data_IF_555340943251
#
_entry.id   IF_555340943251
#
_cell.length_a   1.000
_cell.length_b   1.000
_cell.length_c   1.000
_cell.angle_alpha   90.00
_cell.angle_beta   90.00
_cell.angle_gamma   90.00
#
_symmetry.space_group_name_H-M   'P 1'
#
loop_
_entity.id
_entity.type
_entity.pdbx_description
1 polymer ?
#
# COMPACT_ATOMS: atom_id res chain seq x y z
N UNK A 1 69.40 18.98 16.30
CA UNK A 1 68.10 19.49 15.52
C UNK A 1 67.50 20.20 17.29
N UNK A 2 66.87 21.38 16.76
CA UNK A 2 66.42 22.09 17.96
C UNK A 2 64.91 21.89 18.59
N UNK A 3 65.08 21.76 20.08
CA UNK A 3 63.37 21.36 20.48
C UNK A 3 62.41 21.56 20.09
N UNK A 4 62.29 22.60 19.84
CA UNK A 4 61.12 23.69 19.25
C UNK A 4 60.71 22.89 17.89
N UNK A 5 61.72 22.33 16.99
CA UNK A 5 61.30 21.60 15.72
C UNK A 5 60.34 20.25 16.01
N UNK A 6 61.19 19.69 17.25
CA UNK A 6 60.39 18.68 17.73
C UNK A 6 59.38 18.29 18.45
N UNK A 7 59.03 19.74 18.74
CA UNK A 7 57.56 20.24 19.40
C UNK A 7 56.73 20.22 18.30
N UNK A 8 56.99 21.41 17.47
CA UNK A 8 56.22 21.61 16.05
C UNK A 8 55.67 20.71 15.14
N UNK A 9 56.79 19.43 15.05
CA UNK A 9 56.48 17.88 14.34
C UNK A 9 55.46 17.53 14.81
N UNK A 10 55.69 17.08 16.55
CA UNK A 10 54.72 16.05 17.32
C UNK A 10 53.47 16.99 17.14
N UNK A 11 53.52 17.68 17.70
CA UNK A 11 52.17 18.61 17.62
C UNK A 11 51.22 18.88 15.75
N UNK A 12 52.07 19.21 15.02
CA UNK A 12 51.44 18.71 13.40
C UNK A 12 51.04 17.28 13.12
N UNK A 13 52.13 16.29 13.73
CA UNK A 13 51.18 14.85 13.57
C UNK A 13 50.19 14.43 14.28
N UNK A 14 50.23 15.19 15.99
CA UNK A 14 48.90 14.58 16.45
C UNK A 14 47.79 15.44 16.01
N UNK A 15 47.62 16.55 15.41
CA UNK A 15 46.87 17.24 14.44
C UNK A 15 46.28 16.23 13.74
N UNK A 16 47.18 15.90 12.95
CA UNK A 16 46.97 14.87 12.02
C UNK A 16 46.04 13.82 11.85
N UNK A 17 46.24 12.95 12.92
CA UNK A 17 46.08 11.71 13.54
C UNK A 17 44.82 11.81 14.27
N UNK A 18 44.50 13.53 14.71
CA UNK A 18 43.65 13.82 15.23
C UNK A 18 41.86 13.83 14.12
N UNK A 19 42.54 14.20 13.13
CA UNK A 19 41.56 14.87 12.04
C UNK A 19 41.09 13.54 11.06
N UNK A 20 42.25 12.57 10.98
CA UNK A 20 42.49 11.28 10.33
C UNK A 20 41.28 10.69 11.10
N UNK A 21 41.45 10.53 12.69
CA UNK A 21 40.34 9.78 13.42
C UNK A 21 39.21 9.76 13.81
N UNK A 22 38.80 11.50 13.47
CA UNK A 22 37.29 12.20 13.32
C UNK A 22 36.77 12.03 11.83
N UNK A 23 37.49 12.42 10.99
CA UNK A 23 37.27 12.04 9.60
C UNK A 23 36.88 10.26 9.42
N UNK A 24 37.66 9.71 9.71
CA UNK A 24 37.18 7.69 9.61
C UNK A 24 35.71 7.52 10.86
N UNK A 25 35.55 8.37 11.62
CA UNK A 25 34.48 8.11 13.00
C UNK A 25 33.06 9.16 11.86
N UNK A 26 33.09 9.70 11.24
CA UNK A 26 32.16 10.31 10.36
C UNK A 26 32.01 9.72 9.36
N UNK A 27 33.47 9.05 8.41
CA UNK A 27 32.84 8.27 7.54
C UNK A 27 32.08 6.90 8.10
N UNK A 28 32.31 6.29 8.98
CA UNK A 28 32.10 5.00 9.53
C UNK A 28 30.44 5.60 10.09
N UNK A 29 30.27 6.37 10.43
CA UNK A 29 29.05 7.06 10.53
C UNK A 29 27.96 7.42 9.72
N UNK A 30 28.48 7.94 8.51
CA UNK A 30 27.41 7.96 6.96
C UNK A 30 27.43 6.31 6.75
N UNK A 31 28.76 5.61 6.76
CA UNK A 31 27.93 4.90 5.77
C UNK A 31 27.40 3.49 6.48
N UNK A 32 27.62 3.66 8.15
CA UNK A 32 26.28 3.40 8.89
C UNK A 32 25.02 3.57 8.81
N UNK A 33 24.89 4.79 8.35
CA UNK A 33 23.32 5.24 8.38
C UNK A 33 23.08 5.22 6.12
N UNK A 34 23.92 5.49 6.06
CA UNK A 34 23.72 4.82 4.20
C UNK A 34 23.33 3.29 4.12
N UNK A 35 24.06 2.24 4.97
CA UNK A 35 24.00 0.87 5.08
C UNK A 35 22.61 0.62 5.82
N UNK A 36 22.22 1.49 6.73
CA UNK A 36 20.64 1.46 7.34
C UNK A 36 19.86 2.01 6.70
N UNK A 37 19.80 2.85 5.53
CA UNK A 37 19.31 3.59 4.72
C UNK A 37 18.50 2.02 3.79
N UNK A 38 19.07 1.54 3.30
CA UNK A 38 18.39 0.31 3.07
C UNK A 38 17.47 -1.07 3.52
N UNK A 39 17.21 -0.83 4.15
CA UNK A 39 16.72 -1.23 5.31
C UNK A 39 15.18 -1.85 4.69
N UNK A 40 15.52 -3.43 4.66
CA UNK A 40 13.81 -4.23 3.83
C UNK A 40 13.04 -3.67 4.81
N UNK A 41 11.61 -2.75 4.35
CA UNK A 41 10.62 -1.96 5.43
C UNK A 41 10.08 -3.59 5.53
N UNK A 42 9.60 -4.79 4.89
CA UNK A 42 8.97 -6.08 4.82
C UNK A 42 9.89 -6.63 6.22
N UNK A 43 10.90 -6.55 6.30
CA UNK A 43 11.63 -7.04 7.75
C UNK A 43 11.19 -6.39 9.12
N UNK A 44 10.20 -4.95 9.15
CA UNK A 44 9.85 -4.43 10.38
C UNK A 44 8.77 -5.19 10.23
N UNK A 45 7.90 -5.55 9.25
CA UNK A 45 6.45 -5.93 9.49
C UNK A 45 6.43 -7.10 9.97
N UNK A 46 5.15 -7.07 11.23
CA UNK A 46 4.75 -8.01 12.25
C UNK A 46 3.92 -9.25 11.04
N UNK A 47 4.55 -10.67 10.69
CA UNK A 47 3.78 -11.20 10.13
C UNK A 47 2.60 -11.58 10.12
N UNK A 48 1.38 -11.11 11.38
CA UNK A 48 0.35 -11.29 11.39
C UNK A 48 -0.25 -10.29 11.28
N UNK A 49 -0.03 -9.51 9.91
CA UNK A 49 -0.59 -8.36 9.50
C UNK A 49 -1.51 -8.71 8.41
N UNK A 50 -2.43 -7.85 8.26
CA UNK A 50 -4.02 -8.85 7.40
C UNK A 50 -3.60 -8.05 5.92
N UNK A 51 -2.77 -7.15 5.74
CA UNK A 51 -2.50 -6.51 4.05
C UNK A 51 -1.39 -5.60 4.52
N UNK A 52 -0.35 -5.70 3.84
CA UNK A 52 0.95 -4.10 3.69
C UNK A 52 0.58 -3.59 2.00
N UNK A 53 0.52 -2.22 1.73
CA UNK A 53 0.43 -1.01 1.32
C UNK A 53 2.00 -1.01 0.90
N UNK A 54 2.62 -0.83 -0.46
CA UNK A 54 4.09 -0.36 -0.28
C UNK A 54 4.03 0.56 -1.41
N UNK A 55 5.08 1.78 -1.06
CA UNK A 55 4.95 2.96 -2.32
C UNK A 55 6.29 3.26 -2.44
N UNK A 56 7.30 2.89 -4.17
CA UNK A 56 8.61 3.22 -3.88
C UNK A 56 8.59 4.76 -4.25
N UNK A 57 7.29 5.50 -4.72
CA UNK A 57 7.47 6.99 -4.94
C UNK A 57 6.22 7.83 -4.52
N UNK A 58 6.39 8.10 -3.81
CA UNK A 58 5.08 8.73 -3.18
C UNK A 58 5.34 10.12 -3.88
N UNK A 59 5.59 10.79 -3.82
CA UNK A 59 5.75 12.52 -5.08
C UNK A 59 4.87 11.82 -6.05
N UNK A 60 5.03 10.93 -6.99
CA UNK A 60 4.51 10.20 -8.26
C UNK A 60 2.85 9.97 -7.70
N UNK A 61 2.33 9.16 -6.44
CA UNK A 61 1.71 8.88 -5.99
C UNK A 61 0.75 10.72 -6.00
N UNK A 62 1.28 11.41 -5.11
CA UNK A 62 1.06 12.48 -4.91
C UNK A 62 0.08 13.52 -6.03
N UNK A 63 1.38 13.82 -7.62
CA UNK A 63 0.92 13.84 -8.33
C UNK A 63 -0.07 13.66 -9.05
N UNK A 64 -0.24 12.00 -9.25
CA UNK A 64 -1.50 11.35 -10.23
C UNK A 64 -2.48 11.78 -9.16
N UNK A 65 -2.63 11.10 -8.06
CA UNK A 65 -3.77 11.55 -7.05
C UNK A 65 -4.52 13.31 -7.42
N UNK A 66 -3.94 14.33 -7.21
CA UNK A 66 -4.15 15.26 -7.43
C UNK A 66 -4.68 15.55 -9.37
N UNK A 67 -4.32 14.94 -10.03
CA UNK A 67 -4.86 14.71 -11.63
C UNK A 67 -5.95 14.62 -11.63
N UNK A 68 -6.75 13.38 -10.67
CA UNK A 68 -7.68 12.58 -10.57
C UNK A 68 -9.12 13.57 -10.52
N UNK A 69 -10.04 13.63 -11.33
CA UNK A 69 -11.32 14.16 -11.48
C UNK A 69 -12.29 13.88 -10.50
N UNK A 70 -12.18 12.76 -9.76
CA UNK A 70 -12.44 12.24 -8.47
C UNK A 70 -11.88 12.50 -6.98
N UNK A 71 -11.07 13.23 -7.47
CA UNK A 71 -10.24 13.42 -6.20
C UNK A 71 -10.89 13.89 -4.58
N UNK A 72 -11.94 14.93 -5.44
CA UNK A 72 -12.75 15.64 -3.92
C UNK A 72 -13.99 14.33 -3.31
N UNK A 73 -13.96 12.98 -4.33
CA UNK A 73 -14.80 12.51 -3.92
C UNK A 73 -14.34 11.32 -2.72
N UNK A 74 -12.51 11.71 -2.93
CA UNK A 74 -11.41 10.48 -2.29
C UNK A 74 -11.51 11.40 -1.15
N UNK A 75 -11.92 12.95 -0.66
CA UNK A 75 -11.43 13.77 0.41
C UNK A 75 -11.91 12.76 1.45
N UNK A 76 -13.13 11.92 1.42
CA UNK A 76 -13.32 11.71 2.62
C UNK A 76 -13.14 10.74 2.91
N UNK A 77 -12.02 9.89 2.55
CA UNK A 77 -11.21 8.60 2.68
C UNK A 77 -9.81 9.83 3.94
N UNK A 78 -9.88 11.06 3.68
CA UNK A 78 -8.58 11.94 4.16
C UNK A 78 -7.73 11.76 5.64
N UNK A 79 -9.04 11.59 6.15
CA UNK A 79 -8.86 11.66 7.51
C UNK A 79 -9.47 10.34 7.78
N UNK A 80 -9.49 9.38 7.33
CA UNK A 80 -10.18 7.42 7.74
C UNK A 80 -8.90 6.55 8.25
N UNK A 81 -7.76 6.90 8.54
CA UNK A 81 -6.73 6.18 8.87
C UNK A 81 -5.34 7.35 9.10
N UNK A 82 -4.69 6.72 9.80
CA UNK A 82 -3.11 6.96 9.91
C UNK A 82 -2.51 7.57 8.28
N UNK A 83 -2.32 6.59 7.68
CA UNK A 83 -1.95 6.62 6.19
C UNK A 83 -2.50 7.86 5.62
N UNK A 84 -3.80 7.81 5.21
CA UNK A 84 -4.47 8.79 4.33
C UNK A 84 -4.23 10.49 5.01
N UNK A 85 -4.00 10.79 6.50
CA UNK A 85 -3.48 11.50 7.21
C UNK A 85 -2.05 11.90 7.02
N UNK A 86 -1.02 11.17 7.26
CA UNK A 86 0.55 11.46 6.69
C UNK A 86 0.32 11.64 4.81
N UNK A 87 -0.35 11.11 4.54
CA UNK A 87 -0.26 11.73 3.08
C UNK A 87 -0.87 12.83 2.78
N UNK A 88 -1.91 13.47 3.19
CA UNK A 88 -2.35 14.50 3.65
C UNK A 88 -0.85 15.69 3.87
N UNK A 89 -1.01 15.75 4.58
CA UNK A 89 0.17 16.53 5.19
C UNK A 89 1.32 16.33 5.03
N UNK A 90 2.11 15.45 4.24
CA UNK A 90 3.54 15.40 3.72
C UNK A 90 2.92 15.72 2.32
N UNK A 91 2.04 16.26 1.55
CA UNK A 91 1.32 16.70 0.74
C UNK A 91 1.07 18.25 0.50
N UNK A 92 0.50 18.87 1.94
CA UNK A 92 0.35 19.65 1.89
C UNK A 92 1.75 20.90 2.36
N UNK A 93 2.65 20.10 3.03
CA UNK A 93 3.60 20.40 3.24
C UNK A 93 4.84 20.71 2.04
N UNK A 94 4.31 19.56 1.07
CA UNK A 94 5.24 19.88 -0.24
C UNK A 94 4.63 21.00 -1.20
N UNK A 95 3.83 21.29 -0.87
CA UNK A 95 2.93 21.98 -2.09
C UNK A 95 3.68 23.50 -1.52
N UNK A 96 3.20 24.05 0.06
CA UNK A 96 3.37 24.73 0.94
C UNK A 96 5.32 25.43 0.30
N UNK A 97 6.12 24.30 0.23
CA UNK A 97 7.61 24.13 0.71
C UNK A 97 8.52 24.34 -0.68
N UNK A 98 7.36 24.33 -2.10
CA UNK A 98 8.02 24.20 -3.48
C UNK A 98 9.36 23.43 -3.52
N UNK A 99 9.27 22.23 -1.84
CA UNK A 99 10.83 21.13 -1.97
C UNK A 99 9.58 19.96 -2.20
N UNK A 100 10.11 19.29 -3.12
CA UNK A 100 9.39 17.73 -3.22
C UNK A 100 10.15 16.77 -1.86
N UNK A 101 9.31 16.17 -1.47
CA UNK A 101 10.15 14.95 -0.60
C UNK A 101 11.35 14.69 -0.65
N UNK A 102 12.59 14.57 -0.17
CA UNK A 102 13.56 13.40 -0.61
C UNK A 102 13.47 12.56 -0.81
N UNK A 103 14.22 11.73 -1.93
CA UNK A 103 14.15 10.65 -2.82
C UNK A 103 13.89 9.50 -1.85
N UNK A 104 14.50 9.26 -0.56
CA UNK A 104 14.77 8.29 0.37
C UNK A 104 13.35 8.64 1.12
N UNK A 105 12.50 9.22 1.49
CA UNK A 105 11.27 9.59 1.68
C UNK A 105 9.73 8.77 0.56
N UNK A 106 10.68 8.93 -0.26
CA UNK A 106 9.84 8.55 -1.59
C UNK A 106 9.36 7.02 -1.47
N UNK A 107 10.04 6.26 -0.36
CA UNK A 107 9.80 4.66 -0.01
C UNK A 107 8.98 4.59 1.43
N UNK A 108 7.73 4.14 1.37
CA UNK A 108 6.85 3.74 2.19
C UNK A 108 6.50 2.64 2.63
N UNK A 109 5.41 2.03 3.30
CA UNK A 109 5.12 0.76 3.78
C UNK A 109 3.93 1.23 4.40
N UNK A 110 3.04 0.73 4.50
CA UNK A 110 1.97 0.74 5.73
C UNK A 110 1.41 -0.68 6.03
N UNK A 111 0.97 -1.18 7.05
CA UNK A 111 0.64 -2.51 7.34
C UNK A 111 -0.81 -2.38 8.22
N UNK A 112 -1.91 -2.96 7.69
CA UNK A 112 -3.07 -3.50 8.35
C UNK A 112 -2.75 -4.25 9.39
N UNK A 113 -3.03 -4.54 10.51
CA UNK A 113 -3.43 -5.48 11.35
C UNK A 113 -4.93 -5.94 12.04
N UNK A 114 -5.78 -4.84 11.35
CA UNK A 114 -7.29 -5.04 11.10
C UNK A 114 -7.57 -4.36 9.82
N UNK A 115 -8.44 -4.56 9.20
CA UNK A 115 -9.13 -4.55 7.90
C UNK A 115 -10.26 -3.26 8.74
N UNK A 116 -10.10 -2.15 7.67
CA UNK A 116 -11.31 -1.71 7.65
C UNK A 116 -11.04 -0.52 9.18
N UNK A 117 -9.92 -0.76 9.79
CA UNK A 117 -9.70 0.54 11.26
C UNK A 117 -8.75 0.91 10.97
N UNK A 118 -9.06 2.43 10.79
CA UNK A 118 -7.69 3.34 10.82
C UNK A 118 -6.99 3.19 11.97
N UNK A 119 -7.20 2.81 13.23
CA UNK A 119 -6.17 2.59 14.35
C UNK A 119 -5.54 1.37 14.30
N UNK A 120 -5.98 0.76 13.52
CA UNK A 120 -4.99 -1.07 13.66
C UNK A 120 -4.01 -0.42 12.19
N UNK A 121 -3.34 0.82 11.96
CA UNK A 121 -2.69 0.88 11.22
C UNK A 121 -1.24 1.27 11.28
N UNK A 122 0.23 0.40 10.39
CA UNK A 122 1.22 0.91 10.95
C UNK A 122 2.08 1.40 10.12
N UNK A 123 2.45 2.47 9.76
CA UNK A 123 3.52 3.50 8.94
C UNK A 123 5.16 3.17 8.57
N UNK A 124 5.62 2.99 8.35
CA UNK A 124 6.87 2.31 7.74
C UNK A 124 7.44 3.73 6.79
N UNK A 125 8.57 4.55 7.11
CA UNK A 125 8.85 5.53 5.86
C UNK A 125 10.86 5.41 6.06
N UNK A 126 11.36 5.18 5.18
CA UNK A 126 13.23 5.05 5.36
C UNK A 126 12.98 6.90 5.68
N UNK A 127 13.87 7.07 5.96
CA UNK A 127 14.80 8.86 6.57
C UNK A 127 15.75 8.83 6.22
N UNK A 128 16.27 10.16 5.39
CA UNK A 128 17.14 10.91 5.12
C UNK A 128 17.70 11.49 6.29
N UNK A 129 18.63 12.05 6.17
CA UNK A 129 19.11 12.86 7.17
C UNK A 129 18.91 14.36 7.63
N UNK A 130 18.10 14.75 6.47
CA UNK A 130 16.86 16.02 6.65
C UNK A 130 15.15 15.92 7.06
N UNK A 131 15.04 14.36 6.81
CA UNK A 131 13.53 13.87 6.96
C UNK A 131 12.87 13.95 8.54
N UNK A 132 13.97 13.58 9.11
CA UNK A 132 13.90 13.24 10.74
C UNK A 132 13.61 15.05 11.07
N UNK A 133 13.84 15.84 11.03
CA UNK A 133 13.88 17.49 11.41
C UNK A 133 12.30 17.71 10.66
N UNK A 134 12.13 17.40 9.48
CA UNK A 134 10.55 18.20 8.83
C UNK A 134 9.46 17.22 9.36
N UNK A 135 9.87 15.78 9.73
CA UNK A 135 8.91 15.29 10.33
C UNK A 135 8.34 15.53 11.70
N UNK A 136 9.98 15.53 12.74
CA UNK A 136 9.35 16.08 13.99
C UNK A 136 8.78 17.14 13.81
N UNK A 137 9.01 18.29 12.90
CA UNK A 137 8.47 19.78 12.67
C UNK A 137 6.66 19.38 12.84
N UNK A 138 6.23 18.98 11.80
CA UNK A 138 4.94 18.33 11.30
C UNK A 138 4.14 17.69 11.91
N UNK A 139 4.85 17.01 13.25
CA UNK A 139 3.87 16.22 14.54
C UNK A 139 3.82 17.12 15.58
N UNK A 140 4.66 18.11 15.46
CA UNK A 140 5.02 19.23 16.85
C UNK A 140 3.78 20.19 16.61
N UNK A 141 3.48 20.55 15.08
CA UNK A 141 2.50 21.40 14.71
C UNK A 141 0.86 20.99 15.13
N UNK A 142 0.52 19.42 14.96
CA UNK A 142 -0.27 18.81 15.68
C UNK A 142 -0.28 18.66 16.91
N UNK A 143 0.50 19.13 17.96
CA UNK A 143 0.79 18.74 19.00
C UNK A 143 -0.05 19.69 19.97
N UNK A 144 -1.17 19.77 20.80
CA UNK A 144 -2.23 20.60 21.19
C UNK A 144 -1.06 21.42 22.44
N UNK A 145 -1.09 22.65 22.48
CA UNK A 145 0.25 23.29 23.09
C UNK A 145 1.31 23.27 23.36
N UNK A 146 2.30 23.49 24.39
CA UNK A 146 3.74 23.12 24.35
C UNK A 146 4.05 21.71 25.20
N UNK A 147 3.44 20.85 24.93
CA UNK A 147 3.66 19.40 25.28
C UNK A 147 4.56 18.71 24.31
N UNK A 148 5.63 18.77 25.27
CA UNK A 148 6.49 17.23 25.29
C UNK A 148 6.00 15.84 24.73
N UNK A 149 6.44 15.07 23.73
CA UNK A 149 6.27 13.97 23.39
C UNK A 149 6.88 12.98 25.06
N UNK A 150 6.12 11.77 25.52
CA UNK A 150 6.41 11.60 26.61
C UNK A 150 7.28 10.13 26.23
N UNK A 151 8.44 10.17 26.29
CA UNK A 151 9.41 8.71 26.05
C UNK A 151 8.83 7.82 27.01
N UNK A 152 9.01 6.91 26.37
CA UNK A 152 8.92 5.19 26.85
C UNK A 152 10.36 4.70 26.19
N UNK A 153 10.70 3.41 26.99
CA UNK A 153 11.85 2.60 26.36
C UNK A 153 10.98 0.67 26.32
N UNK A 154 10.98 0.52 25.19
CA UNK A 154 11.11 -1.01 25.21
C UNK A 154 11.67 -2.23 24.44
N UNK A 155 12.49 -2.93 25.40
CA UNK A 155 13.82 -3.67 24.64
C UNK A 155 14.90 -2.89 24.59
N UNK A 156 14.76 -1.85 25.21
CA UNK A 156 15.94 -0.71 24.79
C UNK A 156 15.95 0.35 23.97
N UNK A 157 14.89 0.19 23.16
CA UNK A 157 14.67 1.24 22.33
C UNK A 157 13.72 2.68 22.96
N UNK A 158 14.06 3.21 22.02
CA UNK A 158 13.50 4.91 22.60
C UNK A 158 12.13 4.74 21.74
N UNK A 159 10.97 4.78 22.50
CA UNK A 159 9.36 4.93 21.37
C UNK A 159 9.52 6.94 21.88
N UNK A 160 8.96 6.88 21.02
CA UNK A 160 7.76 8.56 21.68
C UNK A 160 6.66 8.52 21.35
N UNK A 161 5.68 9.08 22.29
CA UNK A 161 4.22 9.27 22.32
C UNK A 161 3.62 10.76 22.16
N UNK A 162 3.41 10.99 21.03
CA UNK A 162 2.84 12.53 20.65
C UNK A 162 1.15 12.28 21.39
N UNK A 163 0.97 13.31 21.96
CA UNK A 163 -0.34 13.63 22.30
C UNK A 163 -1.24 14.46 21.18
N UNK A 164 -2.26 13.84 20.10
CA UNK A 164 -2.61 14.73 18.96
C UNK A 164 -4.03 15.45 19.79
N UNK A 165 -4.84 14.90 20.19
CA UNK A 165 -6.14 15.47 20.99
C UNK A 165 -6.29 14.28 22.26
N UNK A 166 -7.87 14.98 22.91
CA UNK A 166 -7.65 14.53 24.15
C UNK A 166 -7.52 12.96 24.39
N UNK A 167 -7.91 11.84 23.33
CA UNK A 167 -8.06 10.45 23.59
C UNK A 167 -7.13 9.55 22.78
N UNK A 168 -6.33 10.79 21.66
CA UNK A 168 -5.57 10.38 20.39
C UNK A 168 -4.11 10.81 20.61
N UNK A 169 -3.21 9.10 20.57
CA UNK A 169 -2.24 9.50 20.89
C UNK A 169 -1.53 8.18 19.53
N UNK A 170 -0.15 9.04 19.09
CA UNK A 170 0.54 8.88 18.11
C UNK A 170 2.09 8.33 18.53
N UNK A 171 2.17 6.65 18.26
CA UNK A 171 3.79 6.10 18.95
C UNK A 171 4.29 6.42 17.80
N UNK A 172 5.98 6.76 17.97
CA UNK A 172 7.07 6.56 17.10
C UNK A 172 7.93 5.87 17.41
N UNK A 173 8.69 5.03 16.70
CA UNK A 173 9.86 4.68 17.12
C UNK A 173 10.82 4.82 15.74
N UNK A 174 11.83 5.73 15.69
CA UNK A 174 13.19 5.59 15.15
C UNK A 174 14.38 4.93 15.16
N UNK A 175 15.13 4.38 14.50
CA UNK A 175 16.52 3.97 14.02
C UNK A 175 17.31 5.16 12.77
N UNK A 176 18.23 4.28 13.06
CA UNK A 176 19.12 4.90 12.01
C UNK A 176 18.84 4.63 10.13
N UNK A 177 18.06 5.78 9.24
CA UNK A 177 17.66 4.92 8.70
C UNK A 177 15.95 4.67 7.87
N UNK A 178 15.15 4.70 9.47
CA UNK A 178 13.86 4.32 9.15
C UNK A 178 12.97 4.77 10.32
N UNK A 179 11.52 5.53 10.15
CA UNK A 179 10.47 5.22 11.06
C UNK A 179 9.40 4.76 11.30
N UNK A 180 9.02 4.38 12.12
CA UNK A 180 7.50 3.95 12.33
C UNK A 180 6.49 4.22 13.28
N UNK A 181 5.50 4.37 12.74
CA UNK A 181 4.03 5.25 13.26
C UNK A 181 3.25 4.74 12.88
N UNK A 182 2.24 4.41 14.43
CA UNK A 182 1.23 4.28 14.59
C UNK A 182 0.31 4.98 15.82
N UNK A 183 -1.30 5.06 15.98
CA UNK A 183 -1.99 4.99 16.96
C UNK A 183 -1.84 4.42 18.17
N UNK A 184 -1.37 3.05 17.77
CA UNK A 184 -1.29 2.10 18.89
C UNK A 184 -0.27 1.69 19.61
N UNK A 185 0.18 2.16 20.64
CA UNK A 185 1.71 1.69 21.03
C UNK A 185 2.11 0.71 20.70
N UNK A 186 1.58 -0.35 21.31
CA UNK A 186 1.20 -2.05 21.13
C UNK A 186 2.13 -2.84 19.71
N UNK A 187 1.59 -1.99 18.54
CA UNK A 187 1.64 -2.26 17.58
C UNK A 187 3.25 -2.02 16.80
N UNK A 188 3.62 -0.98 17.45
CA UNK A 188 4.89 -0.18 17.34
C UNK A 188 5.83 -1.24 18.32
N UNK A 189 5.52 -1.57 19.46
CA UNK A 189 6.07 -2.86 20.34
C UNK A 189 6.12 -3.82 19.91
N UNK A 190 5.55 -4.53 18.96
CA UNK A 190 5.17 -5.80 18.17
C UNK A 190 6.35 -5.35 16.63
N UNK A 191 6.68 -4.51 16.31
CA UNK A 191 7.22 -3.59 15.28
C UNK A 191 8.47 -4.35 15.62
N UNK A 192 8.80 -3.69 16.72
CA UNK A 192 10.25 -3.63 17.65
C UNK A 192 10.57 -5.54 17.98
N UNK A 193 9.53 -5.92 18.27
CA UNK A 193 9.77 -7.20 18.58
C UNK A 193 10.04 -8.33 17.34
N UNK A 194 9.47 -7.97 16.12
CA UNK A 194 9.44 -8.55 14.85
C UNK A 194 11.23 -8.34 13.94
N UNK A 195 11.26 -7.20 14.16
CA UNK A 195 12.72 -7.10 14.01
C UNK A 195 13.97 -7.35 14.27
N UNK A 196 13.72 -7.48 15.62
CA UNK A 196 15.36 -8.19 16.86
C UNK A 196 14.84 -9.47 16.89
N UNK A 197 12.97 -9.93 16.84
CA UNK A 197 13.45 -11.75 16.81
C UNK A 197 13.08 -12.32 15.24
N UNK A 198 13.44 -11.43 14.82
CA UNK A 198 13.12 -11.68 12.68
C UNK A 198 11.75 -12.62 12.74
N UNK A 199 11.08 -12.20 13.04
CA UNK A 199 9.64 -12.75 13.16
C UNK A 199 8.77 -11.54 12.28
N UNK A 200 9.22 -11.14 11.24
CA UNK A 200 8.65 -10.22 10.29
C UNK A 200 7.83 -10.95 8.97
N UNK A 201 7.58 -10.06 8.21
CA UNK A 201 6.74 -10.34 7.20
C UNK A 201 7.81 -11.27 5.86
N UNK A 202 8.86 -10.45 6.35
CA UNK A 202 10.14 -11.12 5.31
C UNK A 202 10.45 -12.50 5.40
N UNK A 203 10.06 -12.83 6.42
CA UNK A 203 10.31 -14.51 6.71
C UNK A 203 9.19 -15.13 6.32
N UNK A 204 8.10 -14.84 6.17
CA UNK A 204 6.72 -15.60 6.17
C UNK A 204 7.30 -16.15 4.72
N UNK A 205 6.72 -17.05 4.48
CA UNK A 205 7.14 -17.84 3.57
C UNK A 205 6.18 -17.66 2.08
N UNK A 206 5.09 -17.62 2.34
CA UNK A 206 3.88 -17.35 1.58
C UNK A 206 4.11 -15.83 0.80
N UNK A 207 4.03 -15.16 1.60
CA UNK A 207 4.68 -13.66 1.37
C UNK A 207 6.02 -13.82 0.60
N UNK A 208 7.08 -14.64 0.97
CA UNK A 208 8.31 -14.24 0.07
C UNK A 208 8.59 -14.74 -0.94
N UNK A 209 7.74 -15.74 -1.28
CA UNK A 209 7.11 -16.20 -2.81
C UNK A 209 7.06 -15.42 -3.04
N UNK A 210 5.69 -14.52 -3.24
CA UNK A 210 5.08 -13.45 -4.10
C UNK A 210 6.24 -12.53 -4.90
N UNK A 211 7.66 -12.13 -3.43
CA UNK A 211 8.22 -10.80 -3.85
C UNK A 211 9.32 -11.86 -4.42
N UNK A 212 9.56 -12.73 -4.36
CA UNK A 212 10.60 -13.57 -5.52
C UNK A 212 10.19 -13.40 -6.52
N UNK A 213 8.67 -13.91 -7.31
CA UNK A 213 8.12 -14.07 -8.96
C UNK A 213 7.73 -12.45 -9.18
N UNK A 214 7.73 -11.96 -8.12
CA UNK A 214 7.57 -10.45 -8.55
C UNK A 214 8.36 -9.76 -10.36
N UNK A 215 8.13 -9.33 -10.81
CA UNK A 215 9.27 -8.57 -12.09
C UNK A 215 9.50 -7.02 -11.59
N UNK A 216 8.62 -6.49 -11.19
CA UNK A 216 8.71 -5.21 -11.01
C UNK A 216 8.22 -4.54 -10.40
N UNK A 217 8.49 -4.13 -8.84
CA UNK A 217 7.35 -2.80 -7.87
C UNK A 217 6.81 -1.88 -9.16
N UNK A 218 5.08 -2.14 -8.98
CA UNK A 218 4.31 -0.86 -9.27
C UNK A 218 4.54 0.45 -8.45
N UNK A 219 3.99 1.79 -8.52
CA UNK A 219 4.71 2.70 -7.97
C UNK A 219 3.65 2.45 -6.55
N UNK A 220 2.84 1.99 -6.71
CA UNK A 220 1.93 1.67 -5.50
C UNK A 220 1.54 0.36 -5.88
N UNK A 221 1.66 -0.68 -4.45
CA UNK A 221 1.08 -2.02 -4.84
C UNK A 221 0.63 -1.86 -3.28
N UNK A 222 -0.63 -3.09 -3.75
CA UNK A 222 -0.78 -3.79 -1.96
C UNK A 222 -0.84 -5.34 -2.47
N UNK A 223 -0.73 -6.14 -1.24
CA UNK A 223 -0.76 -7.34 -0.69
C UNK A 223 -1.87 -7.31 0.19
N UNK A 224 -2.48 -8.03 -0.09
CA UNK A 224 -3.57 -8.56 1.00
C UNK A 224 -3.35 -10.35 1.14
N UNK A 225 -3.72 -10.55 2.23
CA UNK A 225 -3.65 -12.02 2.72
C UNK A 225 -4.69 -12.95 2.93
N UNK A 226 -5.74 -12.38 1.99
CA UNK A 226 -6.92 -13.45 1.52
C UNK A 226 -6.92 -13.23 0.07
N UNK A 227 -7.90 -14.23 -0.67
CA UNK A 227 -8.05 -14.47 -1.79
C UNK A 227 -8.33 -13.16 -2.60
N UNK A 228 -8.71 -12.50 -3.66
CA UNK A 228 -9.09 -11.56 -4.10
C UNK A 228 -10.29 -11.49 -4.69
N UNK A 229 -11.08 -12.44 -4.47
CA UNK A 229 -12.50 -12.44 -4.87
C UNK A 229 -13.18 -14.00 -3.79
N UNK A 230 -14.23 -13.43 -3.28
CA UNK A 230 -14.70 -14.18 -1.79
C UNK A 230 -15.11 -16.19 -2.13
N UNK A 231 -15.38 -16.14 -3.81
CA UNK A 231 -15.98 -17.36 -3.94
C UNK A 231 -14.52 -18.37 -3.96
N UNK A 232 -13.05 -17.83 -4.25
CA UNK A 232 -12.03 -18.32 -4.08
C UNK A 232 -11.72 -18.73 -2.95
N UNK A 233 -12.24 -19.78 -2.05
CA UNK A 233 -12.07 -20.21 -0.77
C UNK A 233 -10.83 -21.49 -0.97
N UNK A 234 -9.59 -20.08 -0.89
CA UNK A 234 -8.72 -20.32 -1.00
C UNK A 234 -7.83 -20.25 0.18
N UNK A 235 -6.89 -21.54 0.78
CA UNK A 235 -6.88 -21.53 2.32
C UNK A 235 -6.35 -20.02 2.54
N UNK A 236 -6.35 -19.71 4.23
CA UNK A 236 -5.73 -18.72 4.67
C UNK A 236 -4.11 -18.27 4.93
N UNK A 237 -3.40 -18.75 3.90
CA UNK A 237 -2.31 -18.78 3.39
C UNK A 237 -1.88 -18.45 1.92
N UNK A 238 -2.20 -17.58 1.19
CA UNK A 238 -2.53 -16.81 0.04
C UNK A 238 -2.55 -15.49 0.23
N UNK A 239 -1.60 -14.77 -0.54
CA UNK A 239 -1.31 -13.31 -0.68
C UNK A 239 -1.94 -13.43 -2.19
N UNK A 240 -2.26 -11.85 -2.28
CA UNK A 240 -2.62 -11.09 -3.22
C UNK A 240 -1.90 -9.78 -3.47
N UNK A 241 -0.91 -9.70 -4.67
CA UNK A 241 -0.65 -8.82 -4.90
C UNK A 241 -1.75 -7.44 -6.02
N UNK A 242 -1.79 -6.42 -5.82
CA UNK A 242 -2.28 -5.36 -6.42
C UNK A 242 -1.71 -4.46 -6.99
N UNK A 243 -1.35 -3.91 -8.06
CA UNK A 243 -0.13 -2.78 -8.81
C UNK A 243 -1.51 -1.87 -9.29
N UNK A 244 -1.48 -0.73 -8.52
CA UNK A 244 -2.47 0.55 -8.62
C UNK A 244 -1.62 1.20 -10.09
N UNK A 245 -2.95 2.00 -10.58
CA UNK A 245 -2.51 2.63 -12.15
C UNK A 245 -3.78 3.41 -11.98
N UNK A 246 -3.36 4.65 -12.04
CA UNK A 246 -4.13 5.91 -11.92
C UNK A 246 -4.33 6.69 -12.86
N UNK A 247 -5.27 7.48 -13.41
CA UNK A 247 -5.42 8.28 -14.64
C UNK A 247 -6.86 9.55 -14.08
N UNK A 248 -7.28 10.57 -15.13
CA UNK A 248 -7.88 11.07 -14.57
C UNK A 248 -9.16 10.37 -14.64
N UNK A 249 -9.57 9.27 -15.22
CA UNK A 249 -11.25 9.14 -14.87
C UNK A 249 -11.08 7.69 -14.88
N UNK A 250 -9.79 6.87 -14.23
CA UNK A 250 -9.62 5.59 -14.12
C UNK A 250 -8.95 4.81 -12.92
N UNK A 251 -9.20 4.12 -12.12
CA UNK A 251 -8.02 3.61 -11.09
C UNK A 251 -8.10 1.99 -11.70
N UNK A 252 -7.41 1.33 -12.41
CA UNK A 252 -7.34 0.11 -12.74
C UNK A 252 -6.10 -0.61 -11.69
N UNK A 253 -6.35 -1.97 -11.30
CA UNK A 253 -5.59 -2.62 -10.49
C UNK A 253 -4.87 -3.73 -11.60
N UNK A 254 -3.94 -3.83 -11.51
CA UNK A 254 -3.72 -5.34 -11.73
C UNK A 254 -2.33 -6.15 -10.64
N UNK A 255 -3.47 -7.82 -10.74
CA UNK A 255 -2.73 -8.77 -9.61
C UNK A 255 -3.08 -9.97 -10.14
N UNK A 256 -2.34 -10.54 -9.19
CA UNK A 256 -2.14 -12.07 -9.09
C UNK A 256 -1.98 -12.63 -7.82
N UNK A 257 -3.00 -13.66 -7.40
CA UNK A 257 -3.17 -14.54 -6.21
C UNK A 257 -2.04 -15.99 -6.81
N UNK A 258 -1.33 -15.79 -5.76
CA UNK A 258 -0.21 -17.12 -5.43
C UNK A 258 -1.06 -18.38 -5.00
N UNK A 259 -1.48 -19.50 -5.40
CA UNK A 259 -1.54 -20.47 -4.77
C UNK A 259 -0.77 -21.43 -4.72
N UNK A 260 -0.59 -22.25 -3.50
CA UNK A 260 0.05 -23.02 -3.37
C UNK A 260 0.48 -24.26 -4.66
N UNK A 261 1.45 -24.66 -4.46
CA UNK A 261 0.91 -25.47 -5.96
C UNK A 261 0.75 -27.22 -5.90
N UNK A 262 0.10 -27.44 -5.43
CA UNK A 262 -1.16 -28.03 -5.26
C UNK A 262 -2.41 -28.27 -6.48
N UNK A 263 -1.72 -28.67 -7.70
CA UNK A 263 -2.48 -28.45 -8.83
C UNK A 263 -4.04 -29.20 -8.42
N UNK A 264 -4.43 -29.72 -8.00
CA UNK A 264 -5.70 -30.07 -7.23
C UNK A 264 -6.69 -28.95 -6.88
N UNK A 265 -6.09 -27.82 -6.51
CA UNK A 265 -6.51 -26.87 -6.04
C UNK A 265 -7.00 -25.59 -7.12
N UNK A 266 -6.42 -25.22 -8.10
CA UNK A 266 -7.06 -24.79 -9.58
C UNK A 266 -7.76 -25.19 -10.23
N UNK A 267 -7.71 -26.67 -10.63
CA UNK A 267 -8.63 -27.76 -10.97
C UNK A 267 -10.09 -27.35 -10.27
N UNK A 268 -10.03 -27.72 -8.83
CA UNK A 268 -11.09 -27.44 -8.21
C UNK A 268 -12.09 -26.08 -8.29
N UNK A 269 -11.16 -24.71 -9.10
CA UNK A 269 -11.62 -23.67 -9.47
C UNK A 269 -12.40 -23.87 -10.27
N UNK A 270 -12.18 -24.65 -11.47
CA UNK A 270 -13.16 -24.71 -12.46
C UNK A 270 -14.73 -25.53 -12.24
N UNK A 271 -14.63 -25.75 -11.28
CA UNK A 271 -15.95 -26.85 -10.64
C UNK A 271 -16.92 -25.39 -10.01
N UNK A 272 -16.37 -24.18 -9.32
CA UNK A 272 -16.12 -23.66 -9.22
C UNK A 272 -16.98 -22.80 -9.73
N UNK A 273 -16.42 -21.95 -11.11
CA UNK A 273 -16.51 -21.06 -11.94
C UNK A 273 -18.18 -21.69 -12.45
N UNK A 274 -17.92 -23.20 -13.05
CA UNK A 274 -18.75 -23.59 -13.93
C UNK A 274 -20.71 -23.70 -12.85
N UNK A 275 -20.46 -23.26 -11.27
CA UNK A 275 -21.61 -22.78 -10.47
C UNK A 275 -21.97 -21.96 -10.68
N UNK A 276 -20.97 -20.72 -11.30
CA UNK A 276 -21.48 -18.97 -10.76
C UNK A 276 -22.45 -19.06 -12.29
N UNK A 277 -23.82 -18.34 -11.59
CA UNK A 277 -25.15 -18.05 -12.59
C UNK A 277 -24.38 -17.00 -13.38
N UNK A 278 -24.83 -17.03 -14.99
CA UNK A 278 -24.79 -15.86 -15.66
C UNK A 278 -25.92 -14.56 -15.27
N UNK A 279 -25.66 -13.56 -15.08
CA UNK A 279 -26.56 -12.73 -15.08
C UNK A 279 -26.22 -11.59 -15.62
N UNK A 280 -27.60 -11.22 -16.26
CA UNK A 280 -27.31 -9.87 -17.45
C UNK A 280 -28.58 -9.26 -16.94
N UNK A 281 -28.45 -8.27 -16.39
CA UNK A 281 -29.54 -7.08 -16.10
C UNK A 281 -28.96 -5.64 -16.40
N UNK A 282 -29.79 -4.08 -15.88
CA UNK A 282 -29.59 -3.41 -16.19
C UNK A 282 -28.37 -3.20 -14.59
N UNK A 283 -26.99 -2.92 -15.59
CA UNK A 283 -26.30 -2.16 -14.63
C UNK A 283 -25.21 -3.48 -14.22
N UNK A 284 -25.77 -4.65 -14.45
CA UNK A 284 -24.55 -6.02 -14.09
C UNK A 284 -24.90 -6.94 -14.90
N UNK A 285 -23.64 -7.16 -15.26
CA UNK A 285 -23.08 -8.65 -15.88
C UNK A 285 -22.40 -9.35 -15.06
N UNK A 286 -22.06 -11.02 -15.20
CA UNK A 286 -21.69 -11.69 -13.96
C UNK A 286 -21.58 -12.93 -15.16
N UNK A 287 -20.53 -13.34 -15.44
CA UNK A 287 -20.03 -14.26 -16.62
C UNK A 287 -19.06 -15.07 -16.15
N UNK A 288 -19.44 -16.94 -15.46
CA UNK A 288 -17.74 -17.57 -15.77
C UNK A 288 -17.97 -18.24 -17.12
N UNK A 289 -18.51 -18.06 -18.28
CA UNK A 289 -18.50 -18.63 -19.40
C UNK A 289 -18.10 -17.42 -20.44
N UNK A 290 -16.85 -18.03 -21.09
CA UNK A 290 -15.94 -17.20 -22.33
C UNK A 290 -16.86 -16.87 -23.43
N UNK A 291 -18.18 -17.97 -23.88
CA UNK A 291 -18.91 -17.46 -24.83
C UNK A 291 -19.98 -16.50 -24.38
N UNK A 292 -20.55 -16.62 -23.14
CA UNK A 292 -21.46 -15.62 -22.41
C UNK A 292 -20.50 -14.33 -22.74
N UNK A 293 -19.31 -14.03 -22.13
CA UNK A 293 -18.51 -13.01 -22.03
C UNK A 293 -18.64 -12.25 -23.40
N UNK A 294 -18.33 -13.01 -24.21
CA UNK A 294 -17.68 -12.77 -25.55
C UNK A 294 -19.61 -12.23 -26.01
N UNK A 295 -20.60 -12.65 -25.95
CA UNK A 295 -22.05 -12.34 -26.36
C UNK A 295 -22.53 -10.84 -26.38
N UNK A 296 -22.18 -10.93 -24.60
CA UNK A 296 -22.69 -9.75 -24.22
C UNK A 296 -21.29 -8.52 -24.55
N UNK A 297 -20.44 -8.62 -25.14
CA UNK A 297 -19.33 -7.97 -25.69
C UNK A 297 -19.96 -7.10 -26.75
N UNK A 298 -20.12 -8.04 -27.62
CA UNK A 298 -20.61 -8.24 -28.74
C UNK A 298 -21.81 -6.83 -28.77
N UNK A 299 -23.06 -7.63 -28.17
CA UNK A 299 -24.01 -6.58 -27.72
C UNK A 299 -23.89 -5.48 -27.15
N UNK A 300 -23.30 -5.04 -26.26
CA UNK A 300 -22.80 -3.99 -25.60
C UNK A 300 -21.90 -2.85 -26.83
N UNK A 301 -21.05 -3.99 -27.79
CA UNK A 301 -21.13 -2.66 -28.77
C UNK A 301 -21.57 -2.26 -29.86
N UNK A 302 -22.52 -2.97 -30.41
CA UNK A 302 -23.88 -2.99 -31.51
C UNK A 302 -24.41 -1.77 -30.73
N UNK A 303 -24.92 -1.72 -29.48
CA UNK A 303 -25.94 -1.11 -28.37
C UNK A 303 -24.88 0.45 -28.69
N UNK A 304 -23.27 0.75 -28.41
CA UNK A 304 -22.90 1.85 -28.82
C UNK A 304 -22.92 2.32 -29.89
N UNK A 305 -22.99 1.31 -30.85
CA UNK A 305 -22.86 2.17 -32.61
C UNK A 305 -24.18 2.84 -32.73
N UNK A 306 -25.43 1.95 -32.12
CA UNK A 306 -26.59 2.50 -32.24
C UNK A 306 -27.17 3.88 -31.47
N UNK A 307 -25.56 4.37 -30.77
CA UNK A 307 -25.95 5.48 -29.93
C UNK A 307 -26.77 5.19 -28.60
N UNK A 308 -26.92 4.46 -28.29
CA UNK A 308 -27.03 4.44 -26.91
C UNK A 308 -25.70 4.19 -25.39
N UNK A 309 -24.86 4.88 -25.82
CA UNK A 309 -23.59 4.88 -25.55
C UNK A 309 -23.99 5.19 -24.27
N UNK A 310 -23.57 4.08 -23.20
CA UNK A 310 -23.94 4.06 -21.46
C UNK A 310 -22.15 3.88 -21.53
N UNK A 311 -22.08 4.44 -20.25
CA UNK A 311 -20.53 4.23 -19.69
C UNK A 311 -20.41 2.59 -19.71
N UNK A 312 -21.45 2.10 -18.85
CA UNK A 312 -21.76 0.84 -18.32
C UNK A 312 -21.43 -0.29 -20.02
N UNK A 313 -21.88 -0.08 -20.74
CA UNK A 313 -21.84 -0.61 -22.45
C UNK A 313 -20.22 -0.25 -22.58
N UNK A 314 -19.80 0.67 -22.70
CA UNK A 314 -18.20 1.00 -22.48
C UNK A 314 -17.52 0.25 -21.87
N UNK A 315 -17.94 -0.18 -21.06
CA UNK A 315 -16.73 -0.95 -19.93
C UNK A 315 -17.09 -2.50 -20.02
N UNK A 316 -18.50 -2.73 -20.65
CA UNK A 316 -18.58 -4.03 -21.26
C UNK A 316 -18.04 -4.51 -22.35
N UNK A 317 -18.19 -3.68 -23.54
CA UNK A 317 -17.05 -3.54 -24.60
C UNK A 317 -15.92 -4.09 -24.34
N UNK A 318 -15.35 -3.54 -23.09
CA UNK A 318 -13.49 -3.42 -23.03
C UNK A 318 -13.04 -4.04 -22.12
N UNK A 319 -13.89 -5.61 -22.35
CA UNK A 319 -13.67 -6.61 -21.63
C UNK A 319 -12.39 -7.70 -22.61
N UNK A 320 -11.91 -8.59 -21.68
CA UNK A 320 -10.96 -9.18 -22.90
C UNK A 320 -12.24 -10.94 -23.01
N UNK A 321 -11.44 -11.10 -23.80
CA UNK A 321 -12.63 -12.10 -24.55
C UNK A 321 -11.62 -13.76 -23.87
N UNK A 322 -10.86 -13.76 -23.62
CA UNK A 322 -10.24 -15.36 -22.90
C UNK A 322 -9.91 -15.15 -21.30
N UNK A 323 -11.23 -15.09 -20.79
CA UNK A 323 -10.70 -14.87 -18.86
C UNK A 323 -12.09 -15.78 -18.82
N UNK A 324 -11.54 -15.91 -17.49
CA UNK A 324 -12.79 -17.49 -16.63
C UNK A 324 -13.65 -16.79 -16.24
N UNK A 325 -13.36 -15.56 -15.69
CA UNK A 325 -14.55 -15.33 -14.88
C UNK A 325 -14.57 -13.29 -15.31
N UNK A 326 -15.75 -13.07 -15.28
CA UNK A 326 -16.10 -11.43 -15.52
C UNK A 326 -17.06 -10.90 -14.61
N UNK A 327 -17.13 -9.72 -14.63
CA UNK A 327 -18.47 -8.80 -13.45
C UNK A 327 -18.06 -7.55 -14.02
N UNK A 328 -19.23 -6.77 -14.30
CA UNK A 328 -19.36 -5.40 -14.47
C UNK A 328 -20.76 -4.92 -13.79
N UNK A 329 -20.23 -4.22 -13.09
CA UNK A 329 -21.09 -3.52 -11.74
C UNK A 329 -21.36 -2.12 -12.54
N UNK A 330 -22.27 -1.22 -12.03
CA UNK A 330 -23.14 -0.44 -11.90
C UNK A 330 -22.65 -0.08 -10.27
N UNK A 331 -21.73 0.30 -9.87
CA UNK A 331 -21.32 0.57 -8.12
C UNK A 331 -22.61 1.19 -7.38
N UNK A 332 -23.82 1.77 -8.05
CA UNK A 332 -25.17 2.25 -7.53
C UNK A 332 -25.87 0.97 -7.07
N UNK A 333 -25.83 0.15 -7.83
CA UNK A 333 -26.78 -1.09 -7.67
C UNK A 333 -25.89 -1.93 -6.38
N UNK A 334 -24.77 -2.07 -6.24
CA UNK A 334 -24.11 -2.44 -4.84
C UNK A 334 -25.03 -1.71 -3.95
N UNK A 335 -24.84 -0.55 -3.62
CA UNK A 335 -24.78 0.25 -2.60
C UNK A 335 -26.80 0.14 -2.04
N UNK A 336 -27.31 -0.17 -3.40
CA UNK A 336 -28.68 -0.38 -3.79
C UNK A 336 -28.68 -1.74 -2.42
N UNK A 337 -27.95 -2.82 -3.19
CA UNK A 337 -27.77 -4.14 -2.44
C UNK A 337 -26.79 -5.01 -2.02
N UNK A 338 -25.90 -4.24 -0.95
CA UNK A 338 -24.66 -5.36 -1.25
C UNK A 338 -24.59 -6.40 -1.09
N UNK A 339 -25.95 -6.91 0.02
CA UNK A 339 -25.88 -8.91 0.40
C UNK A 339 -26.05 -9.15 -1.19
N UNK A 340 -26.59 -8.81 -1.99
CA UNK A 340 -26.86 -9.35 -3.52
C UNK A 340 -25.24 -9.85 -3.85
N UNK A 341 -24.07 -9.09 -3.67
CA UNK A 341 -22.57 -9.14 -4.78
C UNK A 341 -21.61 -9.86 -3.27
N UNK A 342 -21.90 -9.81 -2.26
CA UNK A 342 -21.41 -11.01 -1.28
C UNK A 342 -20.67 -11.96 -1.85
N UNK A 343 -20.89 -12.60 -2.70
CA UNK A 343 -20.09 -13.91 -3.31
C UNK A 343 -19.33 -13.64 -4.34
N UNK A 344 -19.36 -12.44 -4.33
CA UNK A 344 -18.48 -11.65 -5.93
C UNK A 344 -17.56 -10.80 -5.81
N UNK A 345 -17.87 -9.49 -4.62
CA UNK A 345 -16.97 -8.78 -4.31
C UNK A 345 -16.50 -9.16 -2.90
N UNK A 346 -15.50 -8.31 -2.77
CA UNK A 346 -14.87 -8.28 -0.75
C UNK A 346 -15.44 -7.00 -0.28
N UNK A 347 -15.57 -7.70 0.96
CA UNK A 347 -16.12 -7.24 2.05
C UNK A 347 -15.91 -5.47 2.16
N UNK A 348 -14.48 -5.21 1.85
CA UNK A 348 -13.84 -4.39 1.75
C UNK A 348 -14.75 -3.19 0.65
N UNK A 349 -14.80 -3.50 -0.38
CA UNK A 349 -15.91 -3.32 -1.03
C UNK A 349 -17.60 -2.67 -1.59
N UNK A 350 -17.71 -3.57 -0.52
CA UNK A 350 -19.19 -3.67 0.17
C UNK A 350 -19.55 -3.00 0.92
N UNK A 351 -18.63 -2.67 1.94
CA UNK A 351 -18.20 -1.51 3.35
C UNK A 351 -17.65 -0.26 2.93
N UNK A 352 -17.71 0.00 1.36
CA UNK A 352 -17.00 1.31 0.93
C UNK A 352 -18.36 1.67 -0.27
N UNK A 353 -18.86 1.11 -0.61
CA UNK A 353 -20.17 1.00 -1.67
C UNK A 353 -20.98 2.66 -1.62
N UNK A 354 -20.84 3.38 -0.85
CA UNK A 354 -21.42 4.58 -0.89
C UNK A 354 -20.33 5.42 -1.41
N UNK A 355 -19.22 5.30 -1.48
CA UNK A 355 -18.05 6.36 -1.74
C UNK A 355 -17.67 6.05 -3.15
N UNK A 356 -18.40 4.26 -3.82
CA UNK A 356 -18.04 3.93 -4.91
C UNK A 356 -18.92 4.13 -5.78
N UNK A 357 -20.46 4.45 -5.47
CA UNK A 357 -21.59 4.74 -6.36
C UNK A 357 -21.54 5.84 -7.65
N UNK A 358 -20.55 5.99 -7.58
CA UNK A 358 -20.13 7.37 -9.10
C UNK A 358 -19.38 6.44 -9.78
N UNK A 359 -18.75 5.19 -9.66
CA UNK A 359 -17.76 4.34 -10.91
C UNK A 359 -18.91 3.47 -10.81
N UNK A 360 -18.36 2.60 -12.42
CA UNK A 360 -18.60 1.49 -13.34
C UNK A 360 -17.01 0.10 -12.38
N UNK A 361 -17.67 -0.78 -11.52
CA UNK A 361 -16.42 -1.53 -11.50
C UNK A 361 -16.58 -2.68 -12.86
N UNK A 362 -15.01 -2.48 -13.45
CA UNK A 362 -15.14 -4.06 -14.23
C UNK A 362 -14.06 -4.66 -13.48
N UNK A 363 -14.41 -6.29 -13.13
CA UNK A 363 -13.51 -6.98 -12.50
C UNK A 363 -13.51 -8.59 -13.65
N UNK A 364 -12.12 -8.90 -14.15
CA UNK A 364 -11.61 -10.05 -14.86
C UNK A 364 -10.77 -10.71 -14.01
N UNK A 365 -10.89 -12.06 -14.75
CA UNK A 365 -10.01 -13.09 -13.47
C UNK A 365 -9.57 -14.14 -14.71
N UNK A 366 -8.25 -14.56 -14.84
CA UNK A 366 -7.92 -15.78 -15.64
C UNK A 366 -7.05 -16.38 -14.75
N UNK A 367 -7.45 -17.88 -15.14
CA UNK A 367 -6.41 -18.94 -14.20
C UNK A 367 -4.56 -19.11 -14.87
N UNK A 368 -4.50 -19.54 -14.35
CA UNK A 368 -2.86 -19.84 -14.87
C UNK A 368 -2.62 -21.47 -14.03
N UNK A 369 -1.47 -21.96 -14.63
CA UNK A 369 -0.85 -23.45 -13.86
C UNK A 369 -0.50 -22.99 -12.20
N UNK A 370 0.14 -21.69 -11.60
CA UNK A 370 0.05 -21.09 -10.72
C UNK A 370 0.14 -19.99 -9.97
N UNK A 371 -1.18 -19.62 -10.57
CA UNK A 371 -1.45 -18.18 -10.36
C UNK A 371 -2.74 -17.50 -10.69
N UNK A 372 -3.80 -17.04 -10.55
CA UNK A 372 -4.96 -16.21 -10.63
C UNK A 372 -4.56 -14.83 -10.98
N UNK A 373 -4.46 -14.86 -12.17
CA UNK A 373 -4.52 -13.66 -12.52
C UNK A 373 -5.66 -12.11 -12.58
N UNK A 374 -5.58 -11.59 -12.01
CA UNK A 374 -7.34 -10.83 -12.06
C UNK A 374 -6.66 -8.92 -12.40
N UNK A 375 -7.91 -8.64 -12.91
CA UNK A 375 -7.74 -7.02 -13.68
C UNK A 375 -8.71 -6.50 -12.70
N UNK A 376 -9.05 -5.54 -12.19
CA UNK A 376 -9.82 -4.61 -11.69
C UNK A 376 -9.96 -3.09 -12.21
N UNK A 377 -11.11 -2.62 -12.37
CA UNK A 377 -11.03 -1.59 -13.03
C UNK A 377 -12.36 -0.63 -12.65
N UNK A 378 -12.30 0.29 -12.60
CA UNK A 378 -13.27 1.45 -11.61
C UNK A 378 -13.12 2.68 -12.75
N UNK A 379 -14.10 2.85 -13.65
CA UNK A 379 -14.37 3.75 -14.24
C UNK A 379 -15.50 4.89 -13.61
N UNK A 380 -14.92 5.92 -13.75
CA UNK A 380 -15.66 7.24 -13.24
C UNK A 380 -16.80 7.70 -13.94
N UNK A 381 -17.85 7.95 -13.48
CA UNK A 381 -19.23 8.35 -14.12
C UNK A 381 -18.96 10.25 -14.07
N UNK A 382 -18.58 10.46 -15.35
CA UNK A 382 -18.54 11.93 -15.41
C UNK A 382 -19.64 12.33 -15.36
#
# INVERSE_FOLDING_TARGET
MRLKTIVKLGTMVSVLLFVLAVGYYAFMRLDMKEHNRHVDLFSLVPSHCEGVLESDDINRFFSEYAALNYSQELEHFRHSGLFNFLVSELNDYTYENDHGLNSQMGRLAVSFHQMGTARHQVVYFHLGMADEQMLSDILQEYMPGNFLPKEEVYRGYKMLIYPLSYDEFLTTFTEDGFIVLSYQKRLVEEVIDAWLDKTSLRQDEAFSRILEKRKSPGFLTFYGKEASLPFLDLETDCWTEYDFHMNSDVVYLTGNTYVQSDSNRIEGLSQYLEKIPTVKEEGVIISAHRDSTALYMNQAFEANDDGYRTLFNECVANLANEVDFSLVVDMQKVEENPKRFQAYLPSFILDHSSFLQSFVLSVQMSKNSERLSHIWVFTYKN
#
